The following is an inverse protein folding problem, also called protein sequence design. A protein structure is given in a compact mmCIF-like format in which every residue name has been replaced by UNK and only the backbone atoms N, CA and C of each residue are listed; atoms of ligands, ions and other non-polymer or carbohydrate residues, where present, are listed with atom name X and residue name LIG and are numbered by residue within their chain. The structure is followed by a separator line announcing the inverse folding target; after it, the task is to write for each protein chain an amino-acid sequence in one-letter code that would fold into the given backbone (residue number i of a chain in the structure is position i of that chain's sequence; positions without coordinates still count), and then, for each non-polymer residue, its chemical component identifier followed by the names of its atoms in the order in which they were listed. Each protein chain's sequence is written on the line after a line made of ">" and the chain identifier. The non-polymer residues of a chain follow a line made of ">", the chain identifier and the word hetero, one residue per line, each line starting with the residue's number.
data_IF_428448814564
#
_entry.id   IF_428448814564
#
_cell.length_a   1.000
_cell.length_b   1.000
_cell.length_c   1.000
_cell.angle_alpha   90.00
_cell.angle_beta   90.00
_cell.angle_gamma   90.00
#
_symmetry.space_group_name_H-M   'P 1'
#
loop_
_entity.id
_entity.type
_entity.pdbx_description
1 polymer ?
#
# COMPACT_ATOMS: atom_id res chain seq x y z
N UNK A 1 5.44 -11.38 -8.14
CA UNK A 1 4.21 -11.52 -8.04
C UNK A 1 3.17 -10.40 -9.05
N UNK A 2 3.04 -11.25 -9.74
CA UNK A 2 1.92 -10.30 -11.29
C UNK A 2 0.63 -10.09 -10.85
N UNK A 3 0.40 -9.08 -10.53
CA UNK A 3 -0.86 -8.64 -10.25
C UNK A 3 -1.94 -8.40 -11.36
N UNK A 4 -2.71 -9.35 -11.32
CA UNK A 4 -4.09 -10.00 -12.01
C UNK A 4 -4.82 -9.78 -12.03
N UNK A 5 -6.27 -9.26 -12.51
CA UNK A 5 -7.80 -9.44 -11.80
C UNK A 5 -8.64 -9.90 -12.86
N UNK A 6 -8.96 -11.30 -12.90
CA UNK A 6 -10.09 -11.56 -13.63
C UNK A 6 -11.22 -11.14 -14.34
N UNK A 7 -12.32 -10.43 -14.67
CA UNK A 7 -12.90 -10.07 -14.89
C UNK A 7 -14.13 -10.74 -15.13
N UNK A 8 -15.10 -11.11 -14.27
CA UNK A 8 -16.57 -11.74 -14.36
C UNK A 8 -17.47 -11.15 -15.32
N UNK A 9 -18.06 -12.25 -16.16
CA UNK A 9 -19.16 -11.44 -17.02
C UNK A 9 -20.11 -10.65 -16.25
N UNK A 10 -20.29 -10.68 -15.66
CA UNK A 10 -21.52 -10.06 -14.36
C UNK A 10 -20.86 -8.58 -13.94
N UNK A 11 -20.18 -8.04 -14.19
CA UNK A 11 -19.52 -6.93 -13.94
C UNK A 11 -19.25 -5.62 -14.83
N UNK A 12 -19.52 -4.58 -14.07
CA UNK A 12 -18.59 -3.78 -14.93
C UNK A 12 -17.21 -2.59 -15.30
N UNK A 13 -17.02 -2.38 -16.53
CA UNK A 13 -15.66 -2.18 -16.19
C UNK A 13 -14.95 -1.38 -14.98
N UNK A 14 -15.56 -0.69 -14.55
CA UNK A 14 -15.96 0.40 -13.74
C UNK A 14 -15.04 -0.35 -12.31
N UNK A 15 -15.92 -1.20 -11.82
CA UNK A 15 -15.97 -2.18 -10.76
C UNK A 15 -14.80 -3.11 -10.55
N UNK A 16 -14.35 -3.27 -12.10
CA UNK A 16 -13.34 -4.38 -12.93
C UNK A 16 -11.61 -3.31 -12.12
N UNK A 17 -12.05 -2.13 -12.68
CA UNK A 17 -10.89 -1.00 -12.56
C UNK A 17 -10.40 -0.79 -10.93
N UNK A 18 -11.61 -0.94 -10.59
CA UNK A 18 -11.51 -0.07 -8.90
C UNK A 18 -10.57 -1.60 -8.31
N UNK A 19 -11.15 -2.47 -8.62
CA UNK A 19 -10.25 -4.05 -7.43
C UNK A 19 -9.13 -4.08 -8.21
N UNK A 20 -8.44 -3.55 -9.50
CA UNK A 20 -7.39 -3.49 -9.73
C UNK A 20 -6.70 -2.92 -9.58
N UNK A 21 -7.18 -1.07 -8.92
CA UNK A 21 -6.12 -0.20 -8.66
C UNK A 21 -6.36 -0.54 -6.68
N UNK A 22 -7.23 -1.73 -6.01
CA UNK A 22 -7.35 -2.13 -4.73
C UNK A 22 -5.77 -3.14 -4.69
N UNK A 23 -5.51 -4.00 -5.91
CA UNK A 23 -4.66 -5.30 -5.70
C UNK A 23 -3.45 -4.48 -5.67
N UNK A 24 -3.35 -3.38 -6.83
CA UNK A 24 -1.90 -2.76 -6.39
C UNK A 24 -1.20 -2.20 -6.11
N UNK A 25 -2.68 -0.96 -5.75
CA UNK A 25 -1.66 -0.63 -4.03
C UNK A 25 -1.58 -1.68 -2.53
N UNK A 26 -2.71 -2.85 -2.16
CA UNK A 26 -2.22 -3.88 -1.40
C UNK A 26 -1.02 -4.22 -2.00
N UNK A 27 -0.28 -5.18 -3.30
CA UNK A 27 0.99 -5.50 -3.31
C UNK A 27 1.59 -4.55 -3.26
N UNK A 28 1.89 -3.02 -2.97
CA UNK A 28 2.75 -2.52 -3.20
C UNK A 28 3.86 -2.16 -4.48
N UNK A 29 3.62 -2.71 -5.37
CA UNK A 29 4.49 -2.94 -6.43
C UNK A 29 5.50 -1.57 -6.96
N UNK A 30 4.18 -0.71 -7.01
CA UNK A 30 4.56 1.14 -7.30
C UNK A 30 5.44 1.59 -6.37
N UNK A 31 5.61 1.20 -5.33
CA UNK A 31 6.28 1.37 -3.59
C UNK A 31 7.50 1.16 -3.49
N UNK A 32 7.76 -0.26 -3.82
CA UNK A 32 9.17 -0.73 -3.66
C UNK A 32 9.65 -0.49 -5.35
N UNK A 33 9.66 -0.32 -6.69
CA UNK A 33 10.07 0.14 -7.92
C UNK A 33 10.24 1.01 -7.24
N UNK A 34 9.71 2.36 -6.85
CA UNK A 34 10.22 3.86 -6.46
C UNK A 34 11.07 3.41 -5.33
N UNK A 35 11.51 2.76 -4.30
CA UNK A 35 12.35 2.46 -3.38
C UNK A 35 13.87 2.05 -3.92
N UNK A 36 13.49 1.30 -4.69
CA UNK A 36 14.92 1.05 -5.59
C UNK A 36 15.28 1.57 -6.55
N UNK A 37 14.66 2.56 -7.20
CA UNK A 37 15.10 3.35 -7.88
C UNK A 37 16.33 4.04 -7.66
N UNK A 38 16.68 4.27 -6.36
CA UNK A 38 18.15 5.04 -5.82
C UNK A 38 18.54 4.17 -5.13
N UNK A 39 19.62 4.10 -4.57
CA UNK A 39 20.24 3.11 -3.48
C UNK A 39 20.23 3.95 -2.28
N UNK A 40 19.80 3.00 -1.35
CA UNK A 40 19.60 4.13 -0.20
C UNK A 40 20.05 3.12 1.10
N UNK A 41 21.19 3.68 1.85
CA UNK A 41 21.77 3.20 3.04
C UNK A 41 20.92 2.52 3.80
N UNK A 42 21.63 1.24 4.23
CA UNK A 42 20.37 0.20 5.45
C UNK A 42 19.92 1.07 6.27
N UNK A 43 20.90 1.94 6.66
CA UNK A 43 20.86 2.65 8.30
C UNK A 43 19.51 3.76 8.22
N UNK A 44 19.52 4.64 7.00
CA UNK A 44 18.57 5.67 6.33
C UNK A 44 17.28 4.44 6.28
N UNK A 45 17.34 3.25 5.39
CA UNK A 45 15.83 2.54 5.53
C UNK A 45 15.31 1.99 6.53
N UNK A 46 16.05 1.50 7.59
CA UNK A 46 15.60 1.49 8.89
C UNK A 46 14.75 2.56 9.82
N UNK A 47 15.62 3.77 9.72
CA UNK A 47 14.74 5.39 9.69
C UNK A 47 13.43 5.25 9.44
N UNK A 48 13.93 5.25 8.15
CA UNK A 48 12.29 5.67 7.11
C UNK A 48 11.00 4.67 7.74
N UNK A 49 11.71 3.52 8.03
CA UNK A 49 10.62 2.22 7.96
C UNK A 49 10.28 2.26 9.70
N UNK A 50 10.80 3.22 10.41
CA UNK A 50 10.38 3.45 11.72
C UNK A 50 9.74 4.49 11.87
N UNK A 51 10.03 5.36 10.96
CA UNK A 51 9.17 6.77 11.60
C UNK A 51 8.12 6.62 10.66
N UNK A 52 7.83 5.63 9.80
CA UNK A 52 6.58 5.17 8.83
C UNK A 52 5.61 4.00 9.72
N UNK A 53 6.32 3.36 11.05
CA UNK A 53 5.88 2.69 11.81
C UNK A 53 4.98 3.53 12.95
N UNK A 54 5.82 4.76 13.28
CA UNK A 54 4.94 5.40 14.23
C UNK A 54 4.02 6.44 13.80
N UNK A 55 3.96 6.80 12.51
CA UNK A 55 2.99 7.39 11.85
C UNK A 55 1.75 6.21 12.00
N UNK A 56 1.71 5.65 11.62
CA UNK A 56 0.78 4.37 11.48
C UNK A 56 -0.17 4.10 12.63
N UNK A 57 0.99 3.96 14.05
CA UNK A 57 0.51 4.19 15.09
C UNK A 57 -0.35 5.30 15.63
N UNK A 58 0.56 6.43 15.14
CA UNK A 58 -0.18 7.08 15.82
C UNK A 58 -1.74 7.85 15.38
N UNK A 59 -2.44 7.24 14.10
CA UNK A 59 -3.83 7.23 13.23
C UNK A 59 -4.49 6.22 13.60
N UNK A 60 -3.68 4.94 13.86
CA UNK A 60 -4.22 3.54 14.36
C UNK A 60 -5.09 4.14 15.81
N UNK A 61 -4.12 4.85 16.94
CA UNK A 61 -4.60 5.47 18.15
C UNK A 61 -5.93 6.41 17.97
N UNK A 62 -5.84 7.41 16.71
CA UNK A 62 -6.59 8.46 17.08
C UNK A 62 -8.11 7.82 16.94
N UNK A 63 -7.57 6.76 15.57
CA UNK A 63 -9.45 6.38 14.92
C UNK A 63 -9.81 5.39 16.06
N UNK A 64 -9.13 4.36 16.76
CA UNK A 64 -9.41 3.75 18.09
C UNK A 64 -10.28 4.85 19.07
N UNK A 65 -9.72 6.15 19.32
CA UNK A 65 -10.47 6.93 20.50
C UNK A 65 -11.66 7.05 19.95
N UNK A 66 -11.64 7.34 18.32
CA UNK A 66 -12.90 7.78 17.83
C UNK A 66 -14.14 7.37 17.62
N UNK A 67 -14.08 5.51 17.69
CA UNK A 67 -14.70 4.81 17.95
C UNK A 67 -15.45 4.14 18.79
N UNK A 68 -14.72 4.83 20.67
CA UNK A 68 -15.16 4.20 21.78
C UNK A 68 -15.97 5.82 22.34
#
# INVERSE_FOLDING_TARGET
>A
MAVGVKVRGNESIDRALKRFRRQVNRSRVLREYRQNMAYMKPSEEKRLRAKKSRRRRHRNRGKNRKRK
#
